data_IF_856411842681
#
_entry.id   IF_856411842681
#
_cell.length_a   1.000
_cell.length_b   1.000
_cell.length_c   1.000
_cell.angle_alpha   90.00
_cell.angle_beta   90.00
_cell.angle_gamma   90.00
#
_symmetry.space_group_name_H-M   'P 1'
#
loop_
_entity.id
_entity.type
_entity.pdbx_description
1 polymer ?
#
# COMPACT_ATOMS: atom_id res chain seq x y z
N UNK A 1 3.06 -16.92 -13.37
CA UNK A 1 2.62 -15.30 -13.37
C UNK A 1 3.75 -14.89 -12.17
N UNK A 2 4.61 -14.15 -12.49
CA UNK A 2 6.00 -13.65 -11.43
C UNK A 2 5.02 -12.36 -11.28
N UNK A 3 4.86 -12.10 -9.61
CA UNK A 3 5.04 -10.79 -9.10
C UNK A 3 5.79 -9.86 -8.25
N UNK A 4 6.26 -8.92 -8.83
CA UNK A 4 7.37 -8.11 -8.56
C UNK A 4 7.47 -7.93 -6.78
N UNK A 5 8.38 -7.42 -6.81
CA UNK A 5 8.90 -6.94 -5.35
C UNK A 5 7.92 -6.17 -4.74
N UNK A 6 7.54 -4.91 -5.22
CA UNK A 6 6.55 -4.24 -5.08
C UNK A 6 5.21 -4.42 -5.09
N UNK A 7 5.20 -5.46 -6.27
CA UNK A 7 3.48 -6.01 -5.48
C UNK A 7 3.42 -7.04 -4.59
N UNK A 8 4.06 -7.38 -4.30
CA UNK A 8 3.68 -8.40 -3.24
C UNK A 8 4.30 -7.79 -1.86
N UNK A 9 5.00 -6.31 -1.80
CA UNK A 9 4.90 -5.62 -0.61
C UNK A 9 3.57 -4.16 -0.64
N UNK A 10 3.42 -4.25 -1.32
CA UNK A 10 2.19 -3.46 -1.77
C UNK A 10 0.90 -4.37 -1.39
N UNK A 11 0.71 -5.63 -1.38
CA UNK A 11 -0.16 -6.95 -1.01
C UNK A 11 -0.42 -6.31 0.21
N UNK A 12 0.70 -6.24 0.87
CA UNK A 12 1.16 -6.65 2.52
C UNK A 12 0.71 -5.47 3.08
N UNK A 13 1.26 -4.42 2.80
CA UNK A 13 0.78 -2.86 3.20
C UNK A 13 -0.59 -3.04 3.15
N UNK A 14 -1.11 -2.76 2.06
CA UNK A 14 -2.99 -3.12 1.97
C UNK A 14 -3.53 -4.33 2.72
N UNK A 15 -2.98 -4.94 3.22
CA UNK A 15 -3.46 -6.05 4.41
C UNK A 15 -3.45 -5.80 5.39
N UNK A 16 -1.89 -5.02 5.68
CA UNK A 16 -1.84 -4.63 6.77
C UNK A 16 -2.87 -3.67 7.46
N UNK A 17 -3.14 -2.73 6.23
CA UNK A 17 -4.00 -1.47 6.81
C UNK A 17 -5.28 -2.16 6.63
N UNK A 18 -5.65 -2.96 6.23
CA UNK A 18 -7.28 -4.08 6.27
C UNK A 18 -7.62 -4.41 7.33
N UNK A 19 -6.33 -5.14 7.76
CA UNK A 19 -6.93 -5.72 9.45
C UNK A 19 -6.53 -4.67 10.11
N UNK A 20 -6.34 -3.66 10.52
CA UNK A 20 -5.93 -2.79 11.36
C UNK A 20 -7.23 -1.48 10.96
N UNK A 21 -7.98 -1.61 9.86
CA UNK A 21 -9.11 -0.88 9.76
C UNK A 21 -9.90 -1.01 10.81
N UNK A 22 -9.96 -0.31 11.92
CA UNK A 22 -10.88 -0.03 12.94
C UNK A 22 -11.40 1.27 13.12
N UNK A 23 -10.93 2.62 11.87
CA UNK A 23 -11.49 3.93 12.01
C UNK A 23 -10.09 4.65 12.88
N UNK A 24 -9.01 3.86 12.75
CA UNK A 24 -8.09 4.97 13.45
C UNK A 24 -7.03 4.73 12.25
N UNK A 25 -6.20 5.96 11.92
CA UNK A 25 -5.04 5.73 11.24
C UNK A 25 -3.69 4.92 11.62
N UNK A 26 -3.12 3.68 10.78
CA UNK A 26 -1.60 3.18 10.75
C UNK A 26 -0.68 3.95 10.82
N UNK A 27 -0.18 4.37 11.45
CA UNK A 27 1.68 4.98 11.27
C UNK A 27 2.49 3.88 10.88
N UNK A 28 3.29 4.43 9.35
CA UNK A 28 4.24 3.85 8.48
C UNK A 28 4.89 3.40 9.48
N UNK A 29 5.19 3.49 10.72
CA UNK A 29 6.80 3.17 11.70
C UNK A 29 5.99 1.72 12.28
N UNK A 30 4.74 1.35 12.28
CA UNK A 30 4.50 0.33 12.96
C UNK A 30 4.32 -0.54 11.96
N UNK A 31 3.53 0.02 11.01
CA UNK A 31 3.70 -0.98 9.55
C UNK A 31 5.39 -1.58 8.99
N UNK A 32 5.50 -0.89 9.29
CA UNK A 32 7.07 -1.00 8.64
C UNK A 32 7.56 -2.32 10.04
N UNK A 33 8.20 -1.34 11.41
CA UNK A 33 7.68 -2.84 12.04
C UNK A 33 7.44 -4.34 12.26
N UNK A 34 6.15 -4.42 11.92
CA UNK A 34 5.48 -5.51 11.53
C UNK A 34 5.42 -6.45 10.32
N UNK A 35 5.80 -5.55 9.08
CA UNK A 35 5.70 -6.25 7.78
C UNK A 35 7.20 -5.95 7.16
N UNK A 36 8.66 -5.71 8.48
CA UNK A 36 9.80 -5.67 8.28
C UNK A 36 10.62 -4.93 7.27
N UNK A 37 9.56 -3.89 6.43
CA UNK A 37 9.77 -2.68 5.37
C UNK A 37 10.21 -1.82 5.35
N UNK A 38 11.14 -0.80 5.14
CA UNK A 38 12.12 0.37 5.09
C UNK A 38 10.54 1.06 5.05
N UNK A 39 11.12 2.21 6.07
CA UNK A 39 10.14 3.44 5.88
C UNK A 39 10.20 4.02 4.71
N UNK A 40 11.18 4.20 4.12
CA UNK A 40 11.19 4.45 2.70
C UNK A 40 10.88 3.92 1.48
N UNK A 41 10.80 2.39 1.07
CA UNK A 41 10.27 2.20 0.22
C UNK A 41 8.84 1.69 0.51
N UNK A 42 8.24 1.88 2.22
CA UNK A 42 6.20 1.96 2.36
C UNK A 42 6.24 3.17 1.54
N UNK A 43 7.32 3.93 2.05
CA UNK A 43 6.70 5.60 1.02
C UNK A 43 6.39 5.40 -0.03
N UNK A 44 7.25 4.84 -0.67
CA UNK A 44 7.35 4.95 -2.42
C UNK A 44 6.04 3.87 -2.81
N UNK A 45 5.73 2.98 -2.07
CA UNK A 45 4.39 2.21 -2.59
C UNK A 45 3.41 3.34 -2.07
N UNK A 46 3.18 3.47 -0.83
CA UNK A 46 1.94 4.29 -0.23
C UNK A 46 1.95 5.62 -1.52
N UNK A 47 2.70 6.13 -1.99
CA UNK A 47 2.52 7.42 -2.64
C UNK A 47 1.65 6.95 -3.87
N UNK A 48 2.25 5.74 -4.65
CA UNK A 48 1.23 4.75 -5.54
C UNK A 48 0.03 4.83 -4.99
N UNK A 49 -0.06 4.46 -4.13
CA UNK A 49 -1.34 3.73 -3.75
C UNK A 49 -2.59 5.05 -3.21
N UNK A 50 -1.93 6.35 -2.94
CA UNK A 50 -2.54 7.70 -2.67
C UNK A 50 -2.73 8.15 -3.96
N UNK A 51 -2.34 8.41 -5.04
CA UNK A 51 -2.54 8.62 -6.43
C UNK A 51 -3.96 7.77 -6.83
N UNK A 52 -3.69 6.50 -7.03
CA UNK A 52 -5.08 5.66 -7.13
C UNK A 52 -6.32 5.75 -6.22
N UNK A 53 -5.79 6.51 -5.23
CA UNK A 53 -7.39 6.58 -4.76
C UNK A 53 -7.38 5.23 -3.75
N UNK A 54 -6.47 4.81 -3.46
CA UNK A 54 -6.40 3.29 -2.37
C UNK A 54 -6.20 3.72 -1.20
N UNK A 55 -5.65 4.79 -1.00
CA UNK A 55 -5.13 4.59 0.40
C UNK A 55 -5.10 6.64 0.53
N UNK A 56 -5.38 6.70 2.17
CA UNK A 56 -5.51 7.93 2.31
C UNK A 56 -4.65 8.63 3.88
N UNK A 57 -3.94 9.54 3.84
CA UNK A 57 -3.16 9.95 4.59
C UNK A 57 -3.67 11.21 5.81
N UNK A 58 -2.68 11.38 6.74
CA UNK A 58 -3.41 12.41 7.70
C UNK A 58 -2.32 12.85 8.24
N UNK A 59 -1.68 14.25 7.94
CA UNK A 59 -0.57 14.72 8.69
C UNK A 59 -0.79 14.80 10.03
N UNK A 60 0.26 15.00 11.04
CA UNK A 60 0.66 15.61 12.33
C UNK A 60 1.14 14.53 13.34
N UNK A 61 1.11 14.93 14.45
CA UNK A 61 1.34 13.72 15.62
C UNK A 61 0.12 12.43 15.31
N UNK A 62 -0.85 12.90 15.13
CA UNK A 62 -1.63 11.80 15.42
C UNK A 62 -2.27 11.23 14.35
N UNK A 63 -1.39 11.50 13.04
CA UNK A 63 -1.44 11.46 11.14
C UNK A 63 -1.00 9.40 11.09
N UNK A 64 -1.29 9.34 10.10
CA UNK A 64 -1.37 8.24 9.68
C UNK A 64 -1.68 7.68 8.61
N UNK A 65 -2.02 6.17 8.31
CA UNK A 65 -2.75 6.22 6.84
C UNK A 65 -3.43 5.23 7.06
N UNK A 66 -4.97 4.81 6.38
CA UNK A 66 -5.67 4.31 6.25
C UNK A 66 -6.02 3.90 5.03
N UNK A 67 -7.19 2.78 4.43
CA UNK A 67 -7.47 2.55 3.37
C UNK A 67 -9.21 3.54 3.05
N UNK A 68 -8.67 4.01 1.95
CA UNK A 68 -9.56 5.26 1.18
C UNK A 68 -11.41 4.22 0.85
N UNK A 69 -10.90 3.53 1.05
CA UNK A 69 -12.53 2.27 0.79
C UNK A 69 -12.55 1.64 1.52
N UNK A 70 -13.76 0.68 1.54
CA UNK A 70 -13.82 -0.73 2.32
C UNK A 70 -13.05 -1.75 1.84
N UNK A 71 -12.12 -2.48 2.77
CA UNK A 71 -11.21 -3.33 2.45
C UNK A 71 -11.75 -4.50 0.97
N UNK A 72 -12.85 -4.95 1.16
CA UNK A 72 -13.80 -5.58 0.24
C UNK A 72 -14.10 -5.07 -1.19
N UNK A 73 -13.65 -3.84 -1.11
CA UNK A 73 -13.62 -3.46 -2.70
C UNK A 73 -12.26 -3.65 -3.56
N UNK A 74 -11.59 -3.81 -2.59
CA UNK A 74 -10.06 -3.97 -3.36
C UNK A 74 -9.91 -5.52 -3.54
N UNK A 75 -9.19 -5.79 -4.81
CA UNK A 75 -9.16 -7.02 -5.42
C UNK A 75 -7.36 -7.15 -5.41
N UNK A 76 -7.09 -8.25 -5.32
CA UNK A 76 -5.07 -8.66 -5.59
C UNK A 76 -5.02 -7.96 -6.80
N UNK A 77 -5.67 -8.78 -7.90
CA UNK A 77 -5.44 -8.17 -9.35
C UNK A 77 -5.38 -6.50 -9.06
N UNK A 78 -6.46 -5.80 -8.55
CA UNK A 78 -6.48 -4.53 -9.05
C UNK A 78 -5.17 -3.93 -8.20
N UNK A 79 -4.61 -4.51 -6.89
CA UNK A 79 -3.75 -3.80 -6.30
C UNK A 79 -2.32 -4.81 -7.44
N UNK A 80 -2.07 -5.50 -7.54
CA UNK A 80 -1.08 -6.14 -8.82
C UNK A 80 -1.01 -4.75 -9.79
N UNK A 81 -2.10 -4.68 -10.34
CA UNK A 81 -2.13 -3.67 -11.93
C UNK A 81 -1.64 -2.78 -11.55
N UNK A 82 -2.19 -1.78 -10.61
CA UNK A 82 -1.57 -0.59 -9.98
C UNK A 82 -0.12 -0.77 -10.09
N UNK A 83 0.63 -1.69 -9.14
CA UNK A 83 2.08 -1.78 -8.94
C UNK A 83 2.93 -1.81 -10.01
N UNK A 84 2.10 -2.81 -11.34
CA UNK A 84 2.52 -3.35 -12.23
C UNK A 84 2.30 -2.33 -13.70
N UNK A 85 1.79 -1.06 -13.74
CA UNK A 85 2.26 -0.44 -14.35
C UNK A 85 3.43 0.38 -14.36
N UNK A 86 3.96 0.77 -13.72
CA UNK A 86 5.63 1.40 -13.66
C UNK A 86 6.46 0.78 -13.98
N UNK A 87 6.11 -1.12 -13.60
CA UNK A 87 7.19 -1.96 -13.73
C UNK A 87 6.75 -2.47 -15.47
N UNK A 88 5.68 -2.59 -16.08
CA UNK A 88 5.19 -2.78 -17.33
C UNK A 88 6.08 -1.82 -18.12
N UNK A 89 6.29 -0.81 -17.67
CA UNK A 89 6.97 0.70 -18.42
C UNK A 89 8.44 -0.15 -18.83
N UNK A 90 8.96 -0.33 -18.14
CA UNK A 90 10.54 -1.32 -18.60
C UNK A 90 10.15 -2.27 -19.17
N UNK A 91 9.17 -2.85 -19.40
CA UNK A 91 9.45 -4.65 -19.39
C UNK A 91 8.59 -4.92 -20.76
N UNK A 92 7.87 -4.09 -21.03
CA UNK A 92 6.74 -4.37 -22.10
C UNK A 92 7.34 -4.99 -23.10
N UNK A 93 6.70 -5.94 -23.77
CA UNK A 93 7.17 -6.68 -25.41
C UNK A 93 6.56 -5.74 -26.39
#
# INVERSE_FOLDING_TARGET
MQISTKGRYALRLMLDLAVHNTGELVKIKDISARENISEKYLEQIISSLKKAGYVKSLRGAQGGYMLAREPETYTVGTILRLTAVSYTHLTLP
#
